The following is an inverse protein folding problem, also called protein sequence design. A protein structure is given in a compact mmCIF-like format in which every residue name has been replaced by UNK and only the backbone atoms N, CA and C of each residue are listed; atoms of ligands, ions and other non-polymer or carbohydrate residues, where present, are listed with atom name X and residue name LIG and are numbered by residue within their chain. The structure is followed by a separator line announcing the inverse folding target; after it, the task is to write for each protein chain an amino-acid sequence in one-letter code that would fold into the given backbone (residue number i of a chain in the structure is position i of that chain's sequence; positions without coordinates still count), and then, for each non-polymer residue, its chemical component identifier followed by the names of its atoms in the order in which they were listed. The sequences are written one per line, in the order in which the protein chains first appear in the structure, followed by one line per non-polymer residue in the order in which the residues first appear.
data_IF_478133888719
#
_entry.id   IF_478133888719
#
_cell.length_a   1.000
_cell.length_b   1.000
_cell.length_c   1.000
_cell.angle_alpha   90.00
_cell.angle_beta   90.00
_cell.angle_gamma   90.00
#
_symmetry.space_group_name_H-M   'P 1'
#
loop_
_entity.id
_entity.type
_entity.pdbx_description
1 polymer ?
#
# COMPACT_ATOMS: atom_id res chain seq x y z
N UNK A 1 5.79 6.54 -17.32
CA UNK A 1 4.54 6.76 -16.15
C UNK A 1 4.94 8.06 -15.89
N UNK A 2 6.02 8.59 -15.41
CA UNK A 2 6.06 10.06 -15.31
C UNK A 2 5.69 11.04 -16.15
N UNK A 3 5.61 10.71 -17.91
CA UNK A 3 5.32 11.68 -18.55
C UNK A 3 3.67 11.67 -18.33
N UNK A 4 2.77 10.74 -18.02
CA UNK A 4 1.88 10.48 -17.77
C UNK A 4 1.01 11.18 -16.38
N UNK A 5 1.89 11.64 -15.35
CA UNK A 5 1.59 12.02 -14.49
C UNK A 5 1.55 13.86 -14.50
N UNK A 6 2.63 14.10 -14.95
CA UNK A 6 3.00 15.71 -15.48
C UNK A 6 2.48 16.17 -16.24
N UNK A 7 1.91 15.61 -17.30
CA UNK A 7 1.51 15.92 -18.23
C UNK A 7 0.17 16.89 -18.31
N UNK A 8 -0.27 17.94 -18.49
CA UNK A 8 -1.00 18.71 -18.78
C UNK A 8 -1.87 18.39 -19.73
N UNK A 9 -1.51 17.71 -20.62
CA UNK A 9 -2.07 17.33 -21.82
C UNK A 9 -2.29 15.23 -21.34
N UNK A 10 -3.37 15.32 -20.00
CA UNK A 10 -3.70 13.80 -19.67
C UNK A 10 -4.32 13.27 -20.52
N UNK A 11 -5.28 13.52 -20.86
CA UNK A 11 -6.61 13.55 -21.50
C UNK A 11 -6.12 13.22 -23.27
N UNK A 12 -5.61 13.71 -23.41
CA UNK A 12 -4.97 13.73 -25.09
C UNK A 12 -4.06 12.24 -24.79
N UNK A 13 -3.39 12.15 -24.02
CA UNK A 13 -2.69 10.87 -23.86
C UNK A 13 -3.32 9.93 -23.58
N UNK A 14 -4.52 10.02 -23.06
CA UNK A 14 -5.38 9.01 -22.54
C UNK A 14 -6.39 8.36 -23.77
N UNK A 15 -6.77 8.92 -24.69
CA UNK A 15 -7.49 9.21 -25.88
C UNK A 15 -6.55 8.22 -26.88
N UNK A 16 -5.36 8.97 -27.16
CA UNK A 16 -4.10 8.32 -27.81
C UNK A 16 -4.31 6.95 -27.76
N UNK A 17 -3.91 6.73 -26.41
CA UNK A 17 -3.81 5.03 -25.97
C UNK A 17 -4.77 4.36 -26.68
N UNK A 18 -6.07 4.25 -25.73
CA UNK A 18 -6.96 3.99 -26.14
C UNK A 18 -7.64 3.91 -28.03
N UNK A 19 -7.16 4.75 -28.61
CA UNK A 19 -6.97 4.51 -29.99
C UNK A 19 -5.90 3.67 -30.28
N UNK A 20 -5.29 3.56 -30.02
CA UNK A 20 -3.73 2.36 -30.33
C UNK A 20 -4.05 1.47 -30.35
N UNK A 21 -4.71 1.15 -28.69
CA UNK A 21 -4.87 -0.14 -28.15
C UNK A 21 -5.96 -0.99 -29.22
N UNK A 22 -7.17 0.26 -29.37
CA UNK A 22 -8.12 -0.42 -30.48
C UNK A 22 -7.43 -0.80 -31.59
N UNK A 23 -6.53 -0.08 -32.40
CA UNK A 23 -5.78 -0.35 -33.36
C UNK A 23 -4.84 -2.15 -33.45
N UNK A 24 -4.23 -2.47 -32.31
CA UNK A 24 -3.66 -3.25 -32.00
C UNK A 24 -4.77 -4.74 -31.97
N UNK A 25 -5.85 -4.09 -31.16
CA UNK A 25 -7.53 -5.37 -31.53
C UNK A 25 -7.76 -5.99 -32.71
N UNK A 26 -7.63 -4.84 -33.43
CA UNK A 26 -8.51 -4.82 -34.87
C UNK A 26 -7.22 -5.60 -35.87
N UNK A 27 -6.03 -5.12 -35.74
CA UNK A 27 -4.99 -6.27 -36.10
C UNK A 27 -4.75 -7.52 -35.64
N UNK A 28 -5.76 -7.86 -34.72
CA UNK A 28 -5.02 -9.46 -33.77
C UNK A 28 -3.90 -8.88 -32.95
N UNK A 29 -3.40 -8.06 -33.21
CA UNK A 29 -1.84 -8.03 -32.38
C UNK A 29 -2.05 -8.40 -30.14
N UNK A 30 -1.35 -8.94 -30.53
CA UNK A 30 -1.45 -9.45 -28.86
C UNK A 30 -0.23 -9.46 -28.56
N UNK A 31 0.27 -8.43 -27.33
CA UNK A 31 1.79 -8.52 -26.93
C UNK A 31 1.65 -9.03 -25.65
N UNK A 32 2.48 -10.25 -25.12
CA UNK A 32 2.38 -10.77 -23.60
C UNK A 32 2.87 -10.42 -23.13
N UNK A 33 3.62 -8.90 -22.75
CA UNK A 33 4.06 -8.09 -21.60
C UNK A 33 3.67 -5.99 -22.90
N UNK A 34 2.95 -5.89 -22.90
CA UNK A 34 2.58 -4.77 -22.84
C UNK A 34 2.09 -3.59 -21.88
N UNK A 35 3.76 -3.65 -21.45
CA UNK A 35 3.37 -2.39 -20.15
C UNK A 35 3.96 -0.83 -20.69
N UNK A 36 3.83 -0.24 -19.89
CA UNK A 36 4.16 1.53 -19.95
C UNK A 36 5.66 1.44 -21.02
N UNK A 37 6.40 1.01 -20.79
CA UNK A 37 7.81 1.17 -21.15
C UNK A 37 7.98 0.44 -22.58
N UNK A 38 7.40 -0.17 -22.77
CA UNK A 38 7.33 -0.86 -24.32
C UNK A 38 6.37 0.01 -24.99
N UNK A 39 6.04 0.99 -24.77
CA UNK A 39 5.04 2.11 -25.97
C UNK A 39 5.76 3.37 -25.73
N UNK A 40 6.52 3.71 -26.54
CA UNK A 40 7.03 4.90 -26.90
C UNK A 40 5.72 6.48 -27.51
N UNK A 41 6.59 7.74 -27.09
CA UNK A 41 5.77 8.15 -27.59
C UNK A 41 6.33 9.55 -28.51
N UNK A 42 6.00 9.48 -30.16
CA UNK A 42 7.03 10.40 -30.51
C UNK A 42 5.99 10.54 -31.60
N UNK A 43 6.69 12.30 -31.46
CA UNK A 43 5.38 13.19 -32.82
C UNK A 43 4.24 12.96 -32.57
N UNK A 44 3.29 13.15 -30.80
CA UNK A 44 1.85 12.34 -31.21
C UNK A 44 0.98 11.59 -31.44
N UNK A 45 2.43 10.22 -31.96
CA UNK A 45 2.04 8.82 -32.28
C UNK A 45 2.42 7.76 -30.80
N UNK A 46 2.21 6.67 -30.99
CA UNK A 46 2.20 5.62 -29.99
C UNK A 46 3.23 4.44 -30.95
N UNK A 47 3.73 4.04 -30.32
CA UNK A 47 4.82 3.34 -31.26
C UNK A 47 5.23 1.83 -30.08
N UNK A 48 4.69 0.80 -30.76
CA UNK A 48 4.89 -0.75 -29.71
C UNK A 48 6.69 -1.33 -30.03
N UNK A 49 7.37 -1.18 -28.84
CA UNK A 49 8.49 -1.89 -28.88
C UNK A 49 8.62 -3.14 -28.48
N UNK A 50 9.40 -3.85 -28.78
CA UNK A 50 9.86 -5.50 -28.02
C UNK A 50 9.53 -5.92 -28.43
N UNK A 51 8.93 -5.98 -29.89
CA UNK A 51 8.37 -7.24 -31.09
C UNK A 51 8.43 -8.58 -30.73
N UNK A 52 9.42 -8.64 -30.42
CA UNK A 52 9.46 -10.63 -29.82
C UNK A 52 8.60 -11.14 -29.38
N UNK A 53 7.84 -10.00 -28.14
CA UNK A 53 6.56 -11.15 -27.47
C UNK A 53 5.51 -10.71 -28.16
N UNK A 54 5.56 -10.05 -29.52
CA UNK A 54 4.24 -9.94 -29.82
C UNK A 54 3.87 -10.90 -31.16
N UNK A 55 2.23 -11.07 -30.81
CA UNK A 55 1.40 -12.39 -31.65
C UNK A 55 0.52 -12.12 -32.45
N UNK A 56 0.56 -11.93 -33.45
CA UNK A 56 -0.88 -11.99 -34.36
C UNK A 56 -1.73 -13.50 -34.34
N UNK A 57 -2.85 -13.35 -34.23
CA UNK A 57 -3.65 -14.42 -34.00
C UNK A 57 -4.32 -14.28 -34.97
N UNK A 58 -4.88 -15.75 -35.30
CA UNK A 58 -6.05 -16.02 -36.41
C UNK A 58 -7.57 -15.45 -35.86
N UNK A 59 -7.80 -15.99 -34.69
CA UNK A 59 -8.79 -14.76 -33.66
C UNK A 59 -8.17 -14.17 -32.47
N UNK A 60 -9.05 -12.96 -32.51
CA UNK A 60 -8.64 -12.19 -31.16
C UNK A 60 -9.89 -12.44 -29.92
N UNK A 61 -9.66 -12.89 -29.15
CA UNK A 61 -10.69 -13.29 -28.20
C UNK A 61 -10.75 -11.74 -27.06
N UNK A 62 -11.98 -11.51 -26.30
CA UNK A 62 -12.65 -11.06 -25.36
C UNK A 62 -11.28 -11.18 -24.15
N UNK A 63 -11.01 -11.76 -23.86
CA UNK A 63 -9.80 -12.98 -23.03
C UNK A 63 -8.18 -11.59 -23.34
N UNK A 64 -7.76 -11.99 -24.66
CA UNK A 64 -6.57 -11.43 -25.37
C UNK A 64 -6.84 -9.42 -25.39
N UNK A 65 -8.02 -8.94 -25.56
CA UNK A 65 -8.62 -7.68 -25.16
C UNK A 65 -8.13 -7.23 -24.09
N UNK A 66 -8.81 -8.25 -23.48
CA UNK A 66 -8.73 -7.51 -21.98
C UNK A 66 -6.98 -7.85 -21.24
N UNK A 67 -6.42 -8.63 -21.56
CA UNK A 67 -5.30 -9.00 -21.19
C UNK A 67 -4.19 -7.89 -22.25
N UNK A 68 -4.83 -7.58 -22.98
CA UNK A 68 -4.12 -5.97 -23.25
C UNK A 68 -4.44 -4.81 -22.45
N UNK A 69 -5.58 -4.29 -22.78
CA UNK A 69 -5.38 -3.48 -21.71
C UNK A 69 -5.30 -3.82 -20.26
N UNK A 70 -5.42 -4.60 -19.71
CA UNK A 70 -4.92 -4.47 -18.18
C UNK A 70 -3.36 -4.48 -18.04
N UNK A 71 -2.28 -4.75 -18.87
CA UNK A 71 -1.14 -4.94 -19.14
C UNK A 71 -0.75 -3.38 -19.11
N UNK A 72 -1.00 -2.47 -19.95
CA UNK A 72 -1.31 -0.90 -20.19
C UNK A 72 -1.66 -0.46 -18.31
N UNK A 73 -2.82 -0.78 -18.09
CA UNK A 73 -3.63 0.23 -17.51
C UNK A 73 -3.62 -0.16 -15.61
N UNK A 74 -2.99 -0.70 -15.27
CA UNK A 74 -2.61 -2.06 -14.39
C UNK A 74 -1.65 -0.70 -13.23
N UNK A 75 -1.07 -0.18 -14.62
CA UNK A 75 0.26 1.03 -13.49
C UNK A 75 -0.80 2.40 -13.43
N UNK A 76 -2.12 2.72 -14.30
CA UNK A 76 -2.18 4.14 -14.62
C UNK A 76 -3.72 4.11 -13.91
N UNK A 77 -4.24 3.12 -13.61
CA UNK A 77 -6.07 2.70 -13.55
C UNK A 77 -6.39 3.46 -12.35
N UNK A 78 -5.31 3.11 -10.95
CA UNK A 78 -6.07 4.13 -10.20
C UNK A 78 -5.53 5.83 -9.76
N UNK A 79 -5.13 5.94 -11.01
CA UNK A 79 -4.66 7.40 -10.89
C UNK A 79 -5.81 8.09 -11.64
N UNK A 80 -6.71 7.24 -12.54
CA UNK A 80 -8.13 7.81 -13.35
C UNK A 80 -9.30 7.98 -12.14
N UNK A 81 -9.77 9.02 -12.51
CA UNK A 81 -11.22 8.95 -12.18
C UNK A 81 -12.30 8.45 -12.59
N UNK A 82 -13.40 8.50 -12.57
CA UNK A 82 -14.78 7.82 -12.85
C UNK A 82 -14.83 7.97 -14.53
N UNK A 83 -14.93 9.33 -14.70
CA UNK A 83 -14.98 10.15 -16.42
C UNK A 83 -13.75 9.67 -16.99
N UNK A 84 -12.86 10.06 -16.68
CA UNK A 84 -11.47 9.84 -17.24
C UNK A 84 -11.70 7.64 -17.87
N UNK A 85 -11.60 7.08 -16.62
CA UNK A 85 -12.16 5.86 -17.22
C UNK A 85 -13.43 5.45 -18.24
N UNK A 86 -14.51 5.94 -18.15
CA UNK A 86 -15.51 6.47 -19.05
C UNK A 86 -14.94 6.53 -20.60
N UNK A 87 -14.58 7.47 -20.50
CA UNK A 87 -14.10 8.06 -21.26
C UNK A 87 -12.72 7.34 -22.29
N UNK A 88 -12.32 6.83 -21.61
CA UNK A 88 -11.23 6.24 -22.21
C UNK A 88 -11.88 4.67 -23.16
N UNK A 89 -12.85 4.21 -22.00
CA UNK A 89 -13.44 2.87 -22.72
C UNK A 89 -14.38 2.76 -23.70
N UNK A 90 -15.02 4.21 -24.14
CA UNK A 90 -15.74 4.81 -24.60
C UNK A 90 -14.98 5.30 -26.09
N UNK A 91 -13.81 6.09 -25.93
CA UNK A 91 -12.84 5.82 -26.86
C UNK A 91 -12.28 4.73 -27.52
N UNK A 92 -11.86 3.92 -27.05
CA UNK A 92 -11.50 2.20 -27.08
C UNK A 92 -12.79 2.19 -27.72
N UNK A 93 -14.04 1.84 -27.62
CA UNK A 93 -15.07 1.47 -28.75
C UNK A 93 -15.53 0.42 -27.96
N UNK A 94 -15.59 -0.44 -26.94
CA UNK A 94 -16.09 -1.28 -25.81
C UNK A 94 -16.26 -1.24 -24.44
N UNK A 95 -17.36 -0.55 -23.85
CA UNK A 95 -17.39 -0.06 -22.69
C UNK A 95 -17.54 -0.99 -21.95
N UNK A 96 -18.34 -2.44 -22.01
CA UNK A 96 -18.83 -3.68 -22.01
C UNK A 96 -17.30 -4.39 -21.39
N UNK A 97 -16.25 -4.14 -21.78
CA UNK A 97 -15.41 -4.76 -21.17
C UNK A 97 -14.29 -4.61 -20.33
N UNK A 98 -14.73 -2.96 -19.41
CA UNK A 98 -14.55 -2.68 -18.05
C UNK A 98 -14.49 -3.86 -16.82
N UNK A 99 -15.20 -4.04 -16.98
CA UNK A 99 -15.12 -5.10 -15.43
C UNK A 99 -14.14 -6.35 -15.88
N UNK A 100 -13.75 -7.00 -17.28
CA UNK A 100 -13.02 -7.94 -17.47
C UNK A 100 -11.56 -7.50 -16.95
N UNK A 101 -11.51 -6.23 -18.10
CA UNK A 101 -9.85 -5.84 -17.36
C UNK A 101 -10.09 -5.66 -16.10
N UNK A 102 -10.85 -5.00 -15.29
CA UNK A 102 -10.39 -4.58 -13.76
C UNK A 102 -10.21 -6.06 -13.52
N UNK A 103 -10.73 -7.40 -13.71
CA UNK A 103 -10.45 -8.63 -13.06
C UNK A 103 -8.96 -9.01 -13.35
N UNK A 104 -8.90 -9.12 -14.95
CA UNK A 104 -7.58 -9.34 -15.43
C UNK A 104 -6.48 -8.35 -14.83
N UNK A 105 -6.39 -6.74 -14.53
CA UNK A 105 -5.41 -6.65 -13.82
C UNK A 105 -5.01 -7.15 -12.37
N UNK A 106 -6.22 -7.33 -11.83
CA UNK A 106 -6.14 -7.84 -10.55
C UNK A 106 -5.65 -9.46 -10.55
N UNK A 107 -5.97 -10.24 -11.60
CA UNK A 107 -4.75 -11.43 -11.65
C UNK A 107 -3.72 -10.75 -12.07
N UNK A 108 -2.77 -10.19 -12.59
CA UNK A 108 -1.74 -9.61 -13.21
C UNK A 108 -1.15 -9.14 -11.72
N UNK A 109 -1.42 -8.12 -11.03
CA UNK A 109 -1.26 -7.11 -9.65
C UNK A 109 -1.03 -8.54 -8.73
N UNK A 110 -1.67 -9.22 -8.43
CA UNK A 110 -1.39 -10.81 -7.55
C UNK A 110 -0.43 -11.96 -8.51
N UNK A 111 -0.19 -11.99 -9.52
CA UNK A 111 0.61 -12.85 -9.95
C UNK A 111 2.32 -11.98 -9.58
N UNK A 112 2.25 -10.62 -9.78
CA UNK A 112 3.25 -9.86 -10.07
C UNK A 112 3.97 -9.75 -8.44
N UNK A 113 2.55 -9.95 -7.48
CA UNK A 113 3.03 -9.83 -6.14
C UNK A 113 3.79 -11.02 -5.78
N UNK A 114 3.05 -12.27 -6.24
CA UNK A 114 3.35 -13.49 -5.73
C UNK A 114 5.05 -13.52 -6.21
N UNK A 115 5.18 -13.73 -7.42
CA UNK A 115 6.66 -13.66 -8.34
C UNK A 115 7.42 -12.92 -7.23
N UNK A 116 7.18 -11.55 -6.68
CA UNK A 116 8.15 -10.86 -5.98
C UNK A 116 8.12 -11.53 -4.37
N UNK A 117 7.11 -11.98 -3.74
CA UNK A 117 7.56 -12.60 -3.03
C UNK A 117 8.25 -14.25 -2.47
N UNK A 118 7.73 -14.70 -3.84
CA UNK A 118 8.88 -15.84 -4.08
C UNK A 118 10.00 -15.93 -4.26
N UNK A 119 11.07 -14.63 -5.25
CA UNK A 119 12.00 -13.80 -5.22
C UNK A 119 12.92 -13.30 -4.42
N UNK A 120 12.00 -13.02 -3.16
CA UNK A 120 12.76 -11.89 -1.74
C UNK A 120 13.99 -12.61 -1.47
N UNK A 121 14.11 -13.69 -1.37
CA UNK A 121 15.95 -14.32 -0.95
C UNK A 121 16.61 -14.58 -1.95
N UNK A 122 16.71 -14.14 -3.38
CA UNK A 122 17.11 -14.44 -4.23
C UNK A 122 17.60 -13.25 -4.73
N UNK A 123 19.39 -13.19 -5.69
CA UNK A 123 19.23 -12.17 -6.27
C UNK A 123 18.62 -11.83 -7.51
N UNK A 124 18.11 -10.51 -7.72
CA UNK A 124 17.53 -9.96 -8.54
C UNK A 124 17.93 -8.65 -8.90
N UNK A 125 17.32 -7.83 -9.67
CA UNK A 125 17.89 -6.31 -10.18
C UNK A 125 16.81 -5.62 -9.10
N UNK A 126 16.43 -5.83 -8.25
CA UNK A 126 15.78 -5.26 -6.96
C UNK A 126 16.78 -5.64 -5.57
N UNK A 127 17.21 -7.28 -5.68
CA UNK A 127 17.63 -7.42 -4.58
C UNK A 127 19.26 -8.21 -4.67
N UNK A 128 20.21 -7.25 -3.65
CA UNK A 128 21.56 -7.83 -3.55
C UNK A 128 22.01 -9.10 -2.31
N UNK A 129 22.38 -9.76 -2.83
CA UNK A 129 22.98 -11.19 -2.09
C UNK A 129 24.14 -10.64 -1.04
N UNK A 130 24.53 -11.40 -0.01
CA UNK A 130 25.93 -10.71 0.65
C UNK A 130 25.90 -11.52 2.17
N UNK A 131 26.56 -12.93 1.53
CA UNK A 131 26.39 -13.87 2.66
C UNK A 131 24.93 -14.14 2.90
N UNK A 132 24.72 -13.97 4.20
CA UNK A 132 23.30 -14.12 4.86
C UNK A 132 22.29 -12.94 4.87
N UNK A 133 23.24 -11.93 3.94
CA UNK A 133 21.90 -10.73 4.06
C UNK A 133 21.10 -10.51 2.84
N UNK A 134 20.10 -10.33 2.79
CA UNK A 134 19.56 -9.71 1.58
C UNK A 134 19.00 -7.90 1.29
N UNK A 135 19.97 -7.28 0.54
CA UNK A 135 19.68 -5.94 0.43
C UNK A 135 18.71 -5.69 -0.17
N UNK A 136 17.95 -4.61 -0.14
CA UNK A 136 17.30 -3.79 -1.28
C UNK A 136 18.44 -3.00 -1.91
N UNK A 137 18.14 -3.17 -3.38
CA UNK A 137 19.59 -1.99 -4.25
C UNK A 137 19.37 -0.73 -4.12
N UNK A 138 20.48 -0.65 -3.90
CA UNK A 138 20.74 0.54 -3.08
C UNK A 138 20.99 0.99 -2.04
N UNK A 139 20.77 0.14 -0.99
CA UNK A 139 20.70 0.12 0.04
C UNK A 139 21.67 -0.33 0.91
N UNK A 140 22.84 -0.84 0.55
CA UNK A 140 24.16 -1.54 0.98
C UNK A 140 25.29 -0.98 1.80
N UNK A 141 24.66 0.56 1.28
CA UNK A 141 25.80 1.30 2.42
C UNK A 141 25.43 1.51 3.56
N UNK A 142 23.70 1.48 3.66
CA UNK A 142 22.91 1.77 4.79
C UNK A 142 23.51 0.97 5.89
N UNK A 143 23.00 1.64 7.40
CA UNK A 143 23.21 0.98 8.50
C UNK A 143 24.61 1.26 9.12
N UNK A 144 25.25 1.91 9.15
CA UNK A 144 26.69 2.18 9.76
C UNK A 144 26.34 2.58 11.35
N UNK A 145 25.49 3.16 11.77
CA UNK A 145 25.23 3.90 13.48
C UNK A 145 25.54 2.98 14.09
N UNK A 146 25.71 3.21 15.40
CA UNK A 146 26.05 2.68 17.02
C UNK A 146 25.06 2.54 17.39
N UNK A 147 24.84 1.36 18.55
CA UNK A 147 23.74 0.91 19.03
C UNK A 147 22.80 2.11 20.12
N UNK A 148 22.32 2.80 20.19
CA UNK A 148 21.48 3.78 21.25
C UNK A 148 20.79 3.31 22.12
N UNK A 149 20.15 2.25 21.84
CA UNK A 149 18.89 1.58 23.45
C UNK A 149 18.19 0.45 22.65
N UNK A 150 17.91 -0.05 23.54
CA UNK A 150 16.61 -1.35 23.13
C UNK A 150 15.18 -0.58 23.61
N UNK A 151 14.30 -0.57 22.26
CA UNK A 151 13.10 0.38 22.43
C UNK A 151 12.18 -1.17 23.20
N UNK A 152 12.38 -2.27 22.66
CA UNK A 152 11.36 -3.01 23.16
C UNK A 152 12.03 -4.41 23.18
N UNK A 153 11.52 -5.25 24.14
CA UNK A 153 11.96 -6.76 24.32
C UNK A 153 10.36 -7.25 24.56
N UNK A 154 10.24 -8.53 23.58
CA UNK A 154 9.17 -9.53 23.94
C UNK A 154 9.49 -10.69 23.62
N UNK A 155 8.76 -11.99 23.86
CA UNK A 155 8.85 -13.32 23.58
C UNK A 155 8.71 -13.22 21.93
N UNK A 156 8.10 -12.78 21.24
CA UNK A 156 8.38 -12.69 19.90
C UNK A 156 9.63 -11.54 19.03
N UNK A 157 9.59 -10.45 19.37
CA UNK A 157 10.48 -9.46 18.71
C UNK A 157 11.20 -8.63 19.77
N UNK A 158 12.74 -8.29 19.34
CA UNK A 158 13.42 -7.56 20.03
C UNK A 158 13.32 -5.99 18.89
N UNK A 159 13.56 -4.85 19.66
CA UNK A 159 13.55 -3.72 18.59
C UNK A 159 14.53 -2.96 19.32
N UNK A 160 15.51 -2.81 18.39
CA UNK A 160 16.80 -1.84 18.79
C UNK A 160 17.36 -1.18 18.17
N UNK A 161 17.06 0.28 18.72
CA UNK A 161 17.38 1.79 17.91
C UNK A 161 19.20 2.15 17.57
N UNK A 162 19.41 2.79 16.75
CA UNK A 162 20.80 3.04 16.24
C UNK A 162 20.68 3.72 16.01
N UNK A 163 21.58 5.07 15.59
CA UNK A 163 21.84 6.27 15.16
C UNK A 163 21.22 6.38 13.71
N UNK A 164 21.44 5.82 13.05
CA UNK A 164 20.49 6.02 11.54
C UNK A 164 19.54 4.84 11.08
N UNK A 165 19.59 4.10 11.82
CA UNK A 165 18.42 2.72 11.78
C UNK A 165 17.84 2.08 12.77
N UNK A 166 16.61 1.61 12.59
CA UNK A 166 16.19 0.48 13.38
C UNK A 166 16.51 -1.00 12.87
N UNK A 167 16.61 -1.97 13.83
CA UNK A 167 17.00 -3.24 13.62
C UNK A 167 15.62 -3.66 14.50
N UNK A 168 14.89 -4.81 14.14
CA UNK A 168 13.82 -5.41 14.23
C UNK A 168 14.22 -7.04 14.59
N UNK A 169 14.45 -7.77 15.70
CA UNK A 169 14.70 -9.31 15.57
C UNK A 169 13.60 -9.93 15.50
N UNK A 170 13.78 -11.17 14.94
CA UNK A 170 12.21 -12.16 15.24
C UNK A 170 12.67 -13.36 16.06
N UNK A 171 11.53 -13.87 16.66
CA UNK A 171 11.35 -15.03 17.37
C UNK A 171 11.39 -16.29 16.03
N UNK A 172 10.36 -15.84 14.82
CA UNK A 172 10.07 -16.51 14.10
C UNK A 172 10.75 -16.24 12.65
N UNK A 173 11.14 -17.15 12.31
CA UNK A 173 11.71 -17.25 10.50
C UNK A 173 10.63 -16.59 10.12
N UNK A 174 9.63 -17.85 10.40
CA UNK A 174 8.29 -17.54 9.08
C UNK A 174 7.74 -16.23 9.73
N UNK A 175 7.83 -15.45 10.35
CA UNK A 175 7.11 -14.28 11.03
C UNK A 175 8.15 -12.98 10.04
N UNK A 176 9.67 -12.81 10.60
CA UNK A 176 10.84 -12.48 9.46
C UNK A 176 10.58 -12.65 8.44
N UNK A 177 10.90 -13.66 7.58
CA UNK A 177 10.13 -13.97 6.35
C UNK A 177 9.39 -13.30 5.64
N UNK A 178 7.66 -13.39 6.66
CA UNK A 178 6.72 -12.53 5.62
C UNK A 178 7.24 -10.88 5.91
N UNK A 179 7.65 -11.12 6.93
CA UNK A 179 7.94 -9.07 7.11
C UNK A 179 8.66 -8.57 5.87
N UNK A 180 9.80 -9.50 5.80
CA UNK A 180 10.42 -8.71 4.55
C UNK A 180 10.34 -8.90 3.10
N UNK A 181 9.24 -10.47 3.08
CA UNK A 181 8.42 -10.35 1.49
C UNK A 181 7.41 -9.21 1.41
N UNK A 182 6.89 -8.97 2.31
CA UNK A 182 6.48 -7.39 2.22
C UNK A 182 6.75 -6.55 2.09
N UNK A 183 8.09 -6.26 2.58
CA UNK A 183 9.23 -5.25 1.92
C UNK A 183 9.41 -4.92 0.78
N UNK A 184 9.97 -6.09 0.65
CA UNK A 184 10.03 -6.47 -0.90
C UNK A 184 9.36 -6.28 -1.71
N UNK A 185 7.81 -6.50 -1.62
CA UNK A 185 6.55 -5.74 -2.32
C UNK A 185 6.50 -4.70 -2.15
N UNK A 186 6.58 -3.72 -0.72
CA UNK A 186 6.33 -2.17 -1.06
C UNK A 186 7.03 -1.72 -2.14
N UNK A 187 8.35 -1.72 -1.46
CA UNK A 187 9.65 -1.27 -1.99
C UNK A 187 9.42 -1.23 -3.84
N UNK A 188 8.71 -2.97 -4.74
CA UNK A 188 8.65 -2.77 -5.83
C UNK A 188 7.14 -1.95 -5.98
N UNK A 189 5.76 -2.12 -5.21
CA UNK A 189 5.24 -0.99 -6.01
C UNK A 189 5.45 0.72 -5.86
N UNK A 190 6.75 0.62 -5.41
CA UNK A 190 7.36 2.08 -4.93
C UNK A 190 6.27 3.19 -4.12
N UNK A 191 6.12 2.06 -2.87
CA UNK A 191 5.38 3.22 -1.84
C UNK A 191 5.73 3.46 -0.57
N UNK A 192 5.77 4.57 -0.63
CA UNK A 192 6.58 5.24 1.04
C UNK A 192 5.42 5.00 2.07
N UNK A 193 4.52 3.69 2.58
CA UNK A 193 3.97 3.82 3.32
C UNK A 193 3.88 2.78 4.79
N UNK A 194 5.28 1.91 4.27
CA UNK A 194 6.09 1.86 5.61
C UNK A 194 7.23 2.09 5.61
N UNK A 195 8.33 1.80 6.42
CA UNK A 195 9.29 2.25 6.91
C UNK A 195 10.52 1.83 5.83
N UNK A 196 11.47 2.23 5.17
CA UNK A 196 12.00 1.71 3.93
C UNK A 196 13.12 0.52 4.62
N UNK A 197 13.16 -0.67 4.45
CA UNK A 197 13.79 -1.61 4.73
C UNK A 197 15.40 -1.57 3.97
N UNK A 198 16.39 -1.64 4.85
CA UNK A 198 17.49 -1.81 3.95
C UNK A 198 18.09 -2.99 3.72
N UNK A 199 17.87 -3.93 4.58
CA UNK A 199 18.25 -5.31 4.37
C UNK A 199 18.00 -6.38 5.52
N UNK A 200 17.49 -7.83 5.28
CA UNK A 200 17.12 -8.73 6.17
C UNK A 200 18.83 -9.49 6.82
N UNK A 201 19.10 -9.71 7.99
CA UNK A 201 19.59 -10.99 7.85
C UNK A 201 19.20 -12.12 8.31
N UNK A 202 19.33 -13.61 7.44
CA UNK A 202 18.18 -14.64 7.78
C UNK A 202 19.61 -16.26 8.18
N UNK A 203 20.33 -15.89 9.09
CA UNK A 203 21.02 -17.07 9.53
C UNK A 203 20.85 -18.27 9.04
N UNK A 204 21.77 -19.23 8.43
CA UNK A 204 21.60 -20.68 8.01
C UNK A 204 21.40 -21.77 9.52
N UNK A 205 22.29 -21.38 10.59
CA UNK A 205 21.49 -22.14 11.15
C UNK A 205 20.44 -22.12 12.53
N UNK A 206 19.65 -21.57 12.05
CA UNK A 206 18.35 -21.31 12.49
C UNK A 206 17.97 -20.33 14.14
N UNK A 207 19.45 -19.75 13.97
CA UNK A 207 19.41 -18.70 15.31
C UNK A 207 18.23 -17.54 14.65
N UNK A 208 17.85 -16.58 15.23
CA UNK A 208 17.20 -15.21 15.10
C UNK A 208 17.46 -14.45 14.09
N UNK A 209 16.65 -14.11 12.80
CA UNK A 209 16.87 -13.04 11.91
C UNK A 209 16.53 -11.70 12.28
N UNK A 210 17.13 -11.25 11.86
CA UNK A 210 16.54 -9.09 12.08
C UNK A 210 16.45 -8.57 11.16
N UNK A 211 15.62 -7.88 10.20
CA UNK A 211 15.13 -6.78 9.43
C UNK A 211 15.83 -5.15 10.02
N UNK A 212 16.76 -4.89 9.28
CA UNK A 212 17.39 -2.97 9.52
C UNK A 212 16.74 -2.81 8.51
N UNK A 213 15.71 -0.97 9.50
CA UNK A 213 14.92 -0.35 8.45
C UNK A 213 15.25 0.94 8.98
N UNK A 214 15.00 2.12 8.06
CA UNK A 214 14.64 3.83 8.32
C UNK A 214 14.40 3.51 10.08
N UNK A 215 15.57 4.95 10.31
CA UNK A 215 15.10 5.38 12.07
C UNK A 215 14.07 6.70 11.65
N UNK A 216 13.14 6.50 12.63
CA UNK A 216 11.44 7.50 12.30
C UNK A 216 11.55 8.40 13.17
N UNK A 217 12.50 8.19 14.54
CA UNK A 217 12.87 9.25 15.39
C UNK A 217 13.20 10.57 15.32
N UNK A 218 12.30 11.00 15.77
CA UNK A 218 12.59 12.77 15.52
C UNK A 218 11.76 13.23 14.11
N UNK A 219 11.00 12.67 13.72
CA UNK A 219 10.23 12.74 12.34
C UNK A 219 8.41 12.92 12.32
N UNK A 220 8.40 12.16 13.91
CA UNK A 220 7.14 12.17 13.86
C UNK A 220 6.32 11.36 15.38
N UNK A 221 5.46 10.47 15.71
CA UNK A 221 5.36 9.91 16.39
C UNK A 221 3.71 9.13 16.12
N UNK A 222 3.53 7.65 16.55
CA UNK A 222 2.93 7.03 16.53
C UNK A 222 1.31 7.61 16.63
N UNK A 223 0.01 7.55 16.25
CA UNK A 223 -1.29 7.82 15.80
C UNK A 223 -1.76 7.93 17.23
N UNK A 224 -1.47 7.39 18.07
CA UNK A 224 -2.37 7.03 19.52
C UNK A 224 -1.19 8.26 20.77
N UNK A 225 0.10 7.77 20.47
CA UNK A 225 0.48 8.82 20.90
C UNK A 225 0.03 10.68 20.23
N UNK A 226 0.27 10.78 19.42
CA UNK A 226 -0.05 12.50 18.46
C UNK A 226 -1.28 12.64 18.77
N UNK A 227 -2.80 11.94 19.04
CA UNK A 227 -3.96 12.17 19.28
C UNK A 227 -3.83 12.47 21.00
N UNK A 228 -3.15 11.80 21.51
CA UNK A 228 -3.12 11.48 23.02
C UNK A 228 -2.32 13.09 23.75
N UNK A 229 -1.00 13.76 22.87
CA UNK A 229 -0.75 14.86 22.92
C UNK A 229 -1.04 15.84 22.34
N UNK A 230 -1.93 16.35 21.60
CA UNK A 230 -2.17 16.65 20.16
C UNK A 230 -3.66 17.24 20.04
N UNK A 231 -4.68 16.62 20.75
CA UNK A 231 -5.97 16.89 20.00
C UNK A 231 -6.82 17.65 20.95
N UNK A 232 -6.15 18.32 22.18
CA UNK A 232 -7.41 19.10 22.80
C UNK A 232 -6.98 20.18 22.31
N UNK A 233 -5.78 20.31 22.08
CA UNK A 233 -5.15 21.63 21.43
C UNK A 233 -5.26 21.90 19.55
N UNK A 234 -6.36 21.28 19.19
CA UNK A 234 -6.37 21.58 17.91
C UNK A 234 -7.16 21.82 17.91
N UNK A 235 -7.76 23.37 17.22
CA UNK A 235 -8.47 23.99 16.17
C UNK A 235 -9.42 23.11 15.56
N UNK A 236 -10.95 23.30 15.98
CA UNK A 236 -11.90 22.40 15.08
C UNK A 236 -11.73 22.39 13.61
N UNK A 237 -11.28 23.19 12.75
CA UNK A 237 -10.75 23.16 11.40
C UNK A 237 -9.45 22.26 11.35
N UNK A 238 -8.41 22.64 12.17
CA UNK A 238 -7.21 21.53 11.68
C UNK A 238 -7.52 19.48 12.40
N UNK A 239 -8.01 19.58 13.25
CA UNK A 239 -9.22 18.46 13.58
C UNK A 239 -10.11 18.18 12.31
N UNK A 240 -10.37 18.68 11.47
CA UNK A 240 -11.04 17.82 10.75
C UNK A 240 -10.54 17.92 9.15
N UNK A 241 -9.22 18.66 8.62
CA UNK A 241 -7.94 18.58 7.69
C UNK A 241 -7.18 17.48 8.54
N UNK A 242 -7.08 16.95 9.50
CA UNK A 242 -6.56 15.85 9.80
C UNK A 242 -7.00 14.26 9.60
N UNK A 243 -8.41 14.65 9.88
CA UNK A 243 -9.17 13.32 9.70
C UNK A 243 -9.18 13.41 8.04
N UNK A 244 -9.26 14.13 7.56
CA UNK A 244 -9.63 14.13 6.15
C UNK A 244 -7.95 13.29 5.34
N UNK A 245 -7.23 14.06 5.71
CA UNK A 245 -6.17 13.52 5.60
C UNK A 245 -5.77 11.76 6.01
N UNK A 246 -5.79 11.59 7.38
CA UNK A 246 -5.86 10.16 7.32
C UNK A 246 -6.61 9.22 6.55
N UNK A 247 -7.64 9.86 6.67
CA UNK A 247 -9.06 9.17 5.32
C UNK A 247 -7.80 8.71 4.37
N UNK A 248 -7.69 10.00 3.88
CA UNK A 248 -7.07 9.57 2.39
C UNK A 248 -6.26 8.85 2.17
N UNK A 249 -5.45 8.76 3.48
CA UNK A 249 -4.12 7.58 3.65
C UNK A 249 -4.58 6.46 3.39
N UNK A 250 -5.50 5.79 4.54
CA UNK A 250 -5.76 4.86 4.58
C UNK A 250 -7.38 4.49 3.25
N UNK A 251 -7.42 4.77 2.39
CA UNK A 251 -7.91 5.10 1.09
C UNK A 251 -7.45 4.65 -0.43
N UNK A 252 -6.20 5.56 -0.17
CA UNK A 252 -5.20 5.37 -0.96
C UNK A 252 -4.91 3.53 -0.87
N UNK A 253 -4.39 3.40 0.61
CA UNK A 253 -3.75 1.50 1.07
C UNK A 253 -4.73 0.96 0.07
N UNK A 254 -6.04 1.47 0.81
CA UNK A 254 -7.44 0.31 0.45
C UNK A 254 -7.39 -0.02 -1.25
N UNK A 255 -7.54 1.69 -1.85
CA UNK A 255 -7.24 1.06 -3.68
C UNK A 255 -6.77 -0.22 -3.62
N UNK A 256 -4.96 0.71 -3.53
CA UNK A 256 -4.44 -0.43 -3.82
C UNK A 256 -4.26 -2.00 -3.13
N UNK A 257 -5.17 -2.26 -2.47
CA UNK A 257 -5.50 -3.50 -2.01
C UNK A 257 -4.47 -3.90 -0.71
N UNK A 258 -3.98 -2.87 -0.20
CA UNK A 258 -3.26 -2.88 0.91
C UNK A 258 -3.96 -3.26 2.33
N UNK A 259 -4.06 -3.86 2.87
CA UNK A 259 -4.91 -4.03 4.15
C UNK A 259 -4.34 -4.07 5.70
N UNK A 260 -3.66 -3.53 6.56
CA UNK A 260 -3.70 -4.10 7.94
C UNK A 260 -3.85 -4.67 8.78
N UNK A 261 -3.80 -6.25 8.90
CA UNK A 261 -4.36 -7.05 9.98
C UNK A 261 -4.75 -6.40 11.56
N UNK A 262 -3.48 -5.94 11.91
CA UNK A 262 -3.63 -5.37 13.30
C UNK A 262 -3.97 -3.85 13.27
N UNK A 263 -5.00 -3.04 12.49
CA UNK A 263 -4.71 -1.65 12.70
C UNK A 263 -5.37 -0.80 13.46
N UNK A 264 -4.34 -1.13 14.40
CA UNK A 264 -4.32 -0.19 15.70
C UNK A 264 -3.72 1.07 15.38
N UNK A 265 -4.03 2.18 16.16
CA UNK A 265 -3.58 3.62 16.38
C UNK A 265 -1.84 3.43 16.22
N UNK A 266 -1.22 2.41 17.34
CA UNK A 266 0.22 2.61 17.54
C UNK A 266 1.03 1.86 16.29
N UNK A 267 -0.21 1.27 15.40
CA UNK A 267 0.71 0.84 13.71
C UNK A 267 0.56 1.83 12.54
N UNK A 268 0.17 3.35 12.73
CA UNK A 268 -0.22 4.67 12.15
C UNK A 268 0.92 5.09 12.64
N UNK A 269 2.10 5.84 12.05
CA UNK A 269 2.75 7.12 12.08
C UNK A 269 2.33 7.85 11.97
N UNK A 270 2.43 9.22 12.63
CA UNK A 270 2.15 10.50 12.03
C UNK A 270 3.53 11.07 11.80
N UNK A 271 3.73 11.62 10.54
CA UNK A 271 4.82 12.61 10.41
C UNK A 271 4.79 13.78 10.89
N UNK A 272 5.48 14.58 11.34
CA UNK A 272 5.23 16.34 12.08
C UNK A 272 4.77 16.84 10.64
N UNK A 273 4.89 16.86 9.45
CA UNK A 273 4.86 17.83 8.34
C UNK A 273 3.41 17.08 8.08
N UNK A 274 2.73 16.23 8.57
CA UNK A 274 1.64 15.85 8.69
C UNK A 274 1.44 14.31 7.59
N UNK A 275 2.25 13.85 7.04
CA UNK A 275 2.05 12.06 5.95
C UNK A 275 1.72 11.28 7.14
N UNK A 276 1.85 10.21 6.68
CA UNK A 276 1.40 8.91 7.40
C UNK A 276 1.93 7.52 6.64
N UNK A 277 2.11 6.55 8.19
CA UNK A 277 3.10 5.77 7.60
C UNK A 277 2.27 4.18 8.24
N UNK A 278 2.74 2.99 8.26
CA UNK A 278 2.18 2.10 8.23
C UNK A 278 3.44 1.63 9.13
N UNK A 279 3.36 1.25 10.52
CA UNK A 279 4.23 0.33 11.18
C UNK A 279 3.50 -1.26 11.36
N UNK A 280 4.10 -2.10 11.44
CA UNK A 280 4.08 -3.47 11.43
C UNK A 280 4.05 -4.47 10.58
N UNK A 281 4.94 -3.88 9.32
CA UNK A 281 4.82 -4.45 7.83
C UNK A 281 4.82 -6.33 8.20
N UNK A 282 4.55 -6.56 8.71
CA UNK A 282 4.55 -8.34 8.53
C UNK A 282 2.73 -8.57 8.63
N UNK A 283 2.08 -7.65 9.35
CA UNK A 283 0.96 -7.48 9.06
C UNK A 283 0.11 -7.05 8.18
N UNK A 284 0.68 -6.43 7.17
CA UNK A 284 0.25 -6.21 6.06
C UNK A 284 -0.62 -7.17 5.20
N UNK A 285 -1.09 -7.37 4.21
CA UNK A 285 -1.49 -7.67 3.66
C UNK A 285 -2.23 -7.56 1.92
N UNK A 286 -1.83 -7.87 1.07
CA UNK A 286 -1.91 -7.82 -0.20
C UNK A 286 -3.18 -7.91 -0.62
N UNK A 287 -4.70 -7.97 -0.57
CA UNK A 287 -6.20 -8.13 -0.82
C UNK A 287 -6.99 -6.98 -0.93
N UNK A 288 -7.65 -7.16 -2.00
CA UNK A 288 -9.03 -6.37 -1.59
C UNK A 288 -9.11 -6.25 0.26
N UNK A 289 -10.27 -5.13 0.61
CA UNK A 289 -10.66 -4.80 1.92
C UNK A 289 -12.22 -5.71 1.83
N UNK A 290 -12.18 -6.32 2.25
CA UNK A 290 -13.93 -7.12 2.57
C UNK A 290 -14.21 -6.65 3.60
N UNK A 291 -15.83 -6.71 3.77
CA UNK A 291 -16.78 -6.30 4.70
C UNK A 291 -16.18 -6.78 5.87
N UNK A 292 -15.95 -8.07 6.49
CA UNK A 292 -15.22 -7.94 7.87
C UNK A 292 -14.08 -7.29 8.24
N UNK A 293 -13.01 -7.53 7.37
CA UNK A 293 -11.60 -6.81 7.36
C UNK A 293 -12.09 -5.66 7.57
N UNK A 294 -12.96 -4.80 7.28
CA UNK A 294 -13.34 -3.49 7.30
C UNK A 294 -13.49 -3.36 8.71
N UNK A 295 -14.86 -4.23 9.29
CA UNK A 295 -15.16 -3.88 10.81
C UNK A 295 -14.08 -4.63 11.62
N UNK A 296 -13.45 -5.51 11.43
CA UNK A 296 -12.06 -5.57 12.23
C UNK A 296 -11.64 -4.18 12.93
N UNK A 297 -11.15 -3.70 11.41
CA UNK A 297 -9.80 -2.82 10.99
C UNK A 297 -10.23 -1.20 11.70
N UNK A 298 -11.78 -1.23 11.71
CA UNK A 298 -12.83 0.13 12.40
C UNK A 298 -12.35 -0.36 13.91
N UNK A 299 -12.94 -1.32 14.31
CA UNK A 299 -12.92 -1.95 15.76
C UNK A 299 -11.66 -1.35 16.45
N UNK A 300 -11.09 -2.29 15.56
CA UNK A 300 -9.05 -1.69 16.10
C UNK A 300 -8.97 -0.61 16.59
N UNK A 301 -8.81 -0.06 15.45
CA UNK A 301 -8.86 1.44 15.20
C UNK A 301 -9.29 2.19 16.18
N UNK A 302 -10.82 1.93 16.50
CA UNK A 302 -11.61 2.71 17.72
C UNK A 302 -11.46 2.66 18.93
N UNK A 303 -11.23 1.55 19.56
CA UNK A 303 -10.49 0.99 20.70
C UNK A 303 -8.85 0.93 21.31
N UNK A 304 -8.17 1.96 19.96
CA UNK A 304 -6.71 2.22 20.48
C UNK A 304 -6.44 3.86 20.07
N UNK A 305 -7.20 4.90 20.04
CA UNK A 305 -7.51 6.00 20.11
C UNK A 305 -7.95 6.66 21.26
N UNK A 306 -7.45 7.76 21.48
CA UNK A 306 -7.94 7.82 22.98
C UNK A 306 -9.20 8.13 23.40
N UNK A 307 -10.28 8.02 24.34
CA UNK A 307 -11.42 8.75 24.42
C UNK A 307 -11.92 10.18 24.35
N UNK A 308 -11.01 10.69 24.94
CA UNK A 308 -10.80 12.06 24.24
C UNK A 308 -11.19 12.71 22.70
N UNK A 309 -11.06 12.32 21.95
CA UNK A 309 -11.41 12.22 20.47
C UNK A 309 -12.85 11.96 20.53
N UNK A 310 -13.64 13.16 19.97
CA UNK A 310 -14.42 13.55 20.41
C UNK A 310 -15.65 12.32 19.18
N UNK A 311 -16.64 12.07 19.99
CA UNK A 311 -17.61 11.25 19.57
C UNK A 311 -18.00 11.59 18.09
N UNK A 312 -18.18 12.87 17.51
CA UNK A 312 -17.98 13.65 16.15
C UNK A 312 -16.85 13.22 15.64
N UNK A 313 -15.97 13.51 15.79
CA UNK A 313 -14.60 13.32 14.57
C UNK A 313 -14.87 11.50 14.51
N UNK A 314 -14.80 10.43 15.41
CA UNK A 314 -14.96 8.87 15.29
C UNK A 314 -16.04 9.01 14.45
N UNK A 315 -17.34 9.71 14.07
CA UNK A 315 -18.30 9.48 13.26
C UNK A 315 -17.87 10.07 12.12
N UNK A 316 -17.59 11.19 11.82
CA UNK A 316 -16.60 11.94 10.84
C UNK A 316 -16.04 11.07 10.17
N UNK A 317 -14.83 10.75 10.72
CA UNK A 317 -14.00 9.73 9.93
C UNK A 317 -14.73 8.28 9.56
N UNK A 318 -15.15 7.64 10.36
CA UNK A 318 -16.65 6.69 9.40
C UNK A 318 -17.28 6.86 8.48
N UNK A 319 -17.74 7.87 8.63
CA UNK A 319 -18.29 8.40 7.06
C UNK A 319 -17.84 8.81 6.18
N UNK A 320 -16.65 9.33 6.24
CA UNK A 320 -15.52 9.97 5.04
C UNK A 320 -14.97 8.56 4.46
N UNK A 321 -14.72 7.89 5.47
CA UNK A 321 -13.85 6.45 4.86
C UNK A 321 -14.29 5.16 4.32
N UNK A 322 -16.13 5.38 4.56
CA UNK A 322 -17.02 4.48 3.84
C UNK A 322 -17.81 5.12 2.64
N UNK A 323 -17.45 6.01 2.54
CA UNK A 323 -18.31 6.96 1.43
C UNK A 323 -17.95 6.32 0.30
N UNK A 324 -16.76 5.82 -0.40
CA UNK A 324 -17.28 5.52 -1.58
C UNK A 324 -17.43 4.12 -1.61
N UNK A 325 -17.13 3.43 -0.62
CA UNK A 325 -17.70 1.95 -1.00
C UNK A 325 -19.05 1.49 -0.89
N UNK A 326 -19.64 0.47 -1.60
CA UNK A 326 -20.93 -0.17 -2.03
C UNK A 326 -21.25 -0.70 -0.64
N UNK A 327 -21.62 -0.26 0.36
CA UNK A 327 -21.82 -0.87 1.47
C UNK A 327 -22.87 -0.69 2.57
N UNK A 328 -23.94 -1.10 3.28
CA UNK A 328 -25.28 -0.96 4.01
C UNK A 328 -23.84 0.01 5.66
N UNK A 329 -23.81 1.05 5.41
CA UNK A 329 -22.73 1.87 6.27
C UNK A 329 -23.74 1.40 7.94
N UNK A 330 -25.13 1.67 7.92
CA UNK A 330 -25.86 1.70 9.17
C UNK A 330 -25.38 0.56 10.11
N UNK A 331 -25.61 -0.42 9.24
CA UNK A 331 -24.99 -2.19 9.67
C UNK A 331 -24.22 -2.30 10.56
N UNK A 332 -23.19 -1.56 9.64
CA UNK A 332 -21.76 -1.53 9.69
C UNK A 332 -21.55 -0.55 11.15
N UNK A 333 -21.91 0.49 10.93
CA UNK A 333 -21.77 1.75 12.06
C UNK A 333 -21.93 0.47 13.49
N UNK A 334 -22.73 0.49 13.30
CA UNK A 334 -23.88 0.15 14.47
C UNK A 334 -22.99 -1.28 15.13
N UNK A 335 -22.41 -2.42 14.33
CA UNK A 335 -21.66 -3.91 14.64
C UNK A 335 -20.22 -3.29 15.03
N UNK A 336 -20.20 -1.58 14.24
CA UNK A 336 -18.43 -1.43 15.01
C UNK A 336 -18.81 -0.83 16.40
N UNK A 337 -19.44 0.13 16.94
CA UNK A 337 -20.07 0.23 18.02
C UNK A 337 -20.52 -0.70 19.30
N UNK A 338 -21.17 -1.43 18.68
CA UNK A 338 -21.37 -2.46 19.65
C UNK A 338 -20.09 -3.62 19.71
N UNK A 339 -19.44 -3.81 19.07
CA UNK A 339 -18.52 -4.88 19.53
C UNK A 339 -17.22 -3.84 20.04
N UNK A 340 -16.98 -2.47 19.70
CA UNK A 340 -16.07 -1.42 20.28
C UNK A 340 -16.28 -1.00 21.64
N UNK A 341 -17.64 -0.57 22.03
CA UNK A 341 -18.20 -1.24 23.80
C UNK A 341 -18.34 -2.06 24.43
N UNK A 342 -17.53 -3.60 23.75
CA UNK A 342 -17.60 -4.76 24.65
C UNK A 342 -15.93 -4.72 25.17
N UNK A 343 -15.14 -3.59 24.65
CA UNK A 343 -13.81 -3.19 25.18
C UNK A 343 -13.37 -2.26 25.89
N UNK A 344 -12.41 -2.50 26.57
CA UNK A 344 -11.76 -0.97 26.74
C UNK A 344 -11.14 -0.78 25.83
N UNK A 345 -10.84 1.06 25.91
CA UNK A 345 -9.60 1.77 25.37
C UNK A 345 -8.75 1.74 25.57
N UNK A 346 -7.63 0.80 24.91
CA UNK A 346 -6.00 0.84 25.66
C UNK A 346 -5.17 1.15 24.33
N UNK A 347 -4.52 1.66 24.48
CA UNK A 347 -3.51 2.69 23.44
C UNK A 347 -2.43 3.29 24.28
N UNK A 348 -1.11 3.57 23.72
CA UNK A 348 0.22 4.52 24.07
C UNK A 348 0.14 5.65 23.91
N UNK A 349 -0.01 6.23 25.46
CA UNK A 349 -0.32 7.69 25.89
C UNK A 349 1.13 7.97 25.64
N UNK A 350 1.20 9.64 25.74
CA UNK A 350 2.73 9.92 25.87
C UNK A 350 3.73 9.66 26.98
N UNK A 351 3.25 9.54 27.99
CA UNK A 351 3.86 8.92 29.13
C UNK A 351 4.24 6.97 28.73
N UNK A 352 2.88 6.64 29.06
CA UNK A 352 2.44 5.39 29.50
C UNK A 352 1.11 4.82 28.80
N UNK A 353 1.38 3.55 28.55
CA UNK A 353 0.23 2.84 28.16
C UNK A 353 -0.85 3.44 28.97
N UNK A 354 -2.43 3.72 28.56
CA UNK A 354 -3.61 3.85 29.11
C UNK A 354 -4.60 3.13 28.78
N UNK A 355 -5.43 3.21 29.45
CA UNK A 355 -6.79 2.31 29.82
C UNK A 355 -7.95 3.37 30.24
N UNK A 356 -8.99 3.53 29.20
CA UNK A 356 -10.15 3.99 29.58
C UNK A 356 -11.58 3.00 28.76
N UNK A 357 -12.41 3.33 29.87
CA UNK A 357 -13.64 2.87 29.73
C UNK A 357 -14.24 4.04 28.68
N UNK A 358 -15.66 3.28 28.27
CA UNK A 358 -16.51 4.20 27.36
C UNK A 358 -17.15 5.40 27.81
#
# INVERSE_FOLDING_TARGET
LTVFKESERHSELLEMLAVFLKILKMHHVRHNDLHSDNILVCDQQLYLIDLHKTRIKASFTLLDEASNLSHVLVNIYSYLDSDEKSAFFASYGNTGIQGLVEQEMDRLANRWIRKKKERAFQETSMIVVRGNRFYITGMESRAVGGLQRVIKVDRKIRVEQYTDHIRKTYASRHRLERAWRNHVVLAYMNLSIAPTAFYVERPGDGSMGSITMENLQGKGQELDRYLDGKYDTMATHERRRFIARLTDFLLMITRKKIIHKDMKACNVFVFHEGGFMLLDVEDIRFRALDEESLKRMLIQLNTTIPRRVSTGDRIRFFLQFTSPMKLDKKAIFSAVVRESMKREIVYEGVDRLKREDW
#
